data_IF_242364220662
#
_entry.id   IF_242364220662
#
_cell.length_a   1.000
_cell.length_b   1.000
_cell.length_c   1.000
_cell.angle_alpha   90.00
_cell.angle_beta   90.00
_cell.angle_gamma   90.00
#
_symmetry.space_group_name_H-M   'P 1'
#
loop_
_entity.id
_entity.type
_entity.pdbx_description
1 polymer ?
#
# COMPACT_ATOMS: atom_id res chain seq x y z
N UNK A 1 -24.52 -2.05 2.88
CA UNK A 1 -24.17 -0.20 3.51
C UNK A 1 -23.13 -0.29 3.49
N UNK A 2 -22.49 0.84 3.26
CA UNK A 2 -20.84 1.21 2.98
C UNK A 2 -21.01 2.08 4.79
N UNK A 3 -20.19 1.00 5.48
CA UNK A 3 -20.25 1.51 7.02
C UNK A 3 -19.75 3.10 7.41
N UNK A 4 -19.99 4.24 6.31
CA UNK A 4 -19.02 5.58 6.07
C UNK A 4 -17.76 5.47 6.01
N UNK A 5 -17.45 4.54 5.75
CA UNK A 5 -15.59 4.02 5.57
C UNK A 5 -15.35 4.93 4.67
N UNK A 6 -15.98 5.38 3.73
CA UNK A 6 -15.54 6.03 2.24
C UNK A 6 -15.59 7.62 2.81
N UNK A 7 -16.59 8.00 3.89
CA UNK A 7 -16.24 9.49 4.56
C UNK A 7 -14.88 9.58 5.61
N UNK A 8 -14.79 8.03 6.65
CA UNK A 8 -13.72 8.58 7.34
C UNK A 8 -12.27 8.04 6.69
N UNK A 9 -12.47 7.29 5.36
CA UNK A 9 -11.06 8.32 4.43
C UNK A 9 -11.28 8.69 3.97
N UNK A 10 -11.74 9.65 3.48
CA UNK A 10 -12.12 11.39 2.87
C UNK A 10 -11.09 11.79 4.27
N UNK A 11 -11.92 12.13 5.45
CA UNK A 11 -11.18 12.68 6.50
C UNK A 11 -9.68 12.31 6.70
N UNK A 12 -9.71 11.27 6.55
CA UNK A 12 -8.04 10.79 6.66
C UNK A 12 -7.18 11.64 5.66
N UNK A 13 -7.10 11.41 4.54
CA UNK A 13 -7.08 12.09 3.57
C UNK A 13 -7.15 13.61 3.21
N UNK A 14 -8.16 14.56 3.52
CA UNK A 14 -8.01 15.80 3.72
C UNK A 14 -6.22 16.65 3.94
N UNK A 15 -5.95 15.95 4.78
CA UNK A 15 -4.18 16.61 5.17
C UNK A 15 -3.33 16.61 4.05
N UNK A 16 -3.76 15.58 3.09
CA UNK A 16 -2.37 14.93 2.10
C UNK A 16 -2.93 15.33 0.54
N UNK A 17 -4.42 15.14 0.50
CA UNK A 17 -5.06 15.78 -1.12
C UNK A 17 -5.94 17.11 -1.21
N UNK A 18 -6.07 17.32 -0.04
CA UNK A 18 -6.90 18.69 -0.15
C UNK A 18 -8.41 18.99 0.52
N UNK A 19 -9.14 19.61 0.99
CA UNK A 19 -10.15 19.91 1.39
C UNK A 19 -11.36 18.80 0.62
N UNK A 20 -11.46 19.07 -0.69
CA UNK A 20 -12.34 18.82 -1.46
C UNK A 20 -12.45 17.63 -1.87
N UNK A 21 -11.40 16.34 -1.37
CA UNK A 21 -11.51 15.20 -1.29
C UNK A 21 -12.66 14.40 -1.50
N UNK A 22 -12.32 13.75 -2.30
CA UNK A 22 -13.61 12.50 -2.61
C UNK A 22 -13.07 10.94 -2.46
N UNK A 23 -14.06 10.10 -1.71
CA UNK A 23 -13.58 8.83 -2.20
C UNK A 23 -14.49 7.89 -2.59
N UNK A 24 -14.37 7.28 -3.70
CA UNK A 24 -14.93 6.58 -4.51
C UNK A 24 -14.91 5.30 -4.66
N UNK A 25 -15.75 3.90 -5.32
CA UNK A 25 -15.16 2.66 -5.90
C UNK A 25 -14.03 2.06 -4.71
N UNK A 26 -15.01 1.70 -3.49
CA UNK A 26 -14.74 0.88 -2.93
C UNK A 26 -14.55 -0.17 -2.85
N UNK A 27 -13.50 -1.48 -2.98
CA UNK A 27 -14.48 -2.49 -3.19
C UNK A 27 -13.09 -3.55 -2.46
N UNK A 28 -13.45 -4.55 -1.62
CA UNK A 28 -12.53 -5.73 -1.04
C UNK A 28 -11.61 -5.95 -2.55
N UNK A 29 -10.36 -6.35 -1.92
CA UNK A 29 -10.09 -7.44 -3.10
C UNK A 29 -9.70 -8.82 -2.34
N UNK A 30 -9.98 -9.70 -2.82
CA UNK A 30 -9.75 -11.32 -2.18
C UNK A 30 -8.76 -11.73 -2.48
N UNK A 31 -7.67 -12.08 -1.12
CA UNK A 31 -6.52 -13.05 -1.61
C UNK A 31 -5.67 -12.53 -0.42
N UNK A 32 -5.75 -12.11 0.38
CA UNK A 32 -5.28 -12.16 1.81
C UNK A 32 -5.58 -12.96 2.91
N UNK A 33 -4.58 -13.24 3.46
CA UNK A 33 -4.66 -14.63 4.53
C UNK A 33 -5.27 -13.90 5.91
N UNK A 34 -4.50 -12.70 6.17
CA UNK A 34 -3.95 -11.86 7.36
C UNK A 34 -5.07 -10.80 7.26
N UNK A 35 -4.84 -10.05 6.50
CA UNK A 35 -5.64 -8.51 6.32
C UNK A 35 -6.33 -8.38 5.35
N UNK A 36 -7.06 -6.95 5.83
CA UNK A 36 -8.03 -6.76 4.57
C UNK A 36 -7.37 -6.12 3.67
N UNK A 37 -7.64 -6.01 2.24
CA UNK A 37 -6.81 -5.04 1.48
C UNK A 37 -8.27 -4.55 0.64
N UNK A 38 -8.64 -3.37 0.67
CA UNK A 38 -9.59 -2.84 0.08
C UNK A 38 -8.73 -1.73 -1.11
N UNK A 39 -8.82 -1.69 -2.52
CA UNK A 39 -8.51 -0.76 -3.28
C UNK A 39 -9.69 0.10 -3.49
N UNK A 40 -9.42 1.80 -3.83
CA UNK A 40 -10.51 2.81 -3.53
C UNK A 40 -9.79 3.94 -4.29
N UNK A 41 -10.49 5.30 -4.95
CA UNK A 41 -9.97 6.08 -5.76
C UNK A 41 -10.34 6.91 -4.74
N UNK A 42 -9.20 8.44 -4.35
CA UNK A 42 -9.31 9.22 -3.79
C UNK A 42 -9.12 10.43 -4.76
N UNK A 43 -9.56 11.49 -4.29
CA UNK A 43 -9.01 12.90 -4.84
C UNK A 43 -10.27 13.60 -5.12
N UNK A 44 -10.02 15.07 -6.28
CA UNK A 44 -10.66 15.94 -6.26
C UNK A 44 -11.22 15.44 -7.94
N UNK A 45 -12.21 15.41 -8.52
CA UNK A 45 -13.05 15.51 -9.94
C UNK A 45 -11.77 16.00 -11.06
N UNK A 46 -10.61 16.73 -10.52
CA UNK A 46 -10.14 17.05 -11.46
C UNK A 46 -8.23 15.87 -11.30
N UNK A 47 -8.25 15.65 -10.13
CA UNK A 47 -7.49 14.78 -10.13
C UNK A 47 -7.54 13.40 -9.16
N UNK A 48 -8.03 12.19 -9.44
CA UNK A 48 -8.77 10.81 -9.05
C UNK A 48 -6.99 9.63 -8.75
N UNK A 49 -6.94 9.43 -7.55
CA UNK A 49 -5.81 8.39 -7.90
C UNK A 49 -6.20 7.15 -7.14
N UNK A 50 -5.90 6.03 -7.79
CA UNK A 50 -6.22 4.32 -7.40
C UNK A 50 -5.28 4.21 -6.11
N UNK A 51 -5.86 3.95 -4.88
CA UNK A 51 -5.49 3.81 -3.00
C UNK A 51 -5.43 2.27 -3.07
N UNK A 52 -4.67 1.91 -1.79
CA UNK A 52 -4.85 0.64 -1.46
C UNK A 52 -5.34 1.21 -0.13
N UNK A 53 -5.97 0.38 0.32
CA UNK A 53 -6.50 0.32 1.84
C UNK A 53 -6.07 -0.78 2.40
N UNK A 54 -4.99 -1.47 3.56
CA UNK A 54 -4.77 -2.07 4.00
C UNK A 54 -4.93 -1.65 5.50
N UNK A 55 -6.15 -2.88 6.05
CA UNK A 55 -6.07 -3.15 7.47
C UNK A 55 -6.31 -4.20 8.66
N UNK A 56 -5.69 -4.57 9.76
CA UNK A 56 -6.11 -6.03 10.59
C UNK A 56 -6.75 -5.39 11.76
N UNK A 57 -7.08 -5.89 12.62
CA UNK A 57 -7.20 -5.51 14.05
C UNK A 57 -6.18 -5.91 14.80
N UNK A 58 -5.67 -4.88 15.66
CA UNK A 58 -5.34 -5.36 16.43
C UNK A 58 -4.71 -6.68 16.98
N UNK A 59 -3.28 -7.23 16.28
CA UNK A 59 -3.17 -8.60 17.19
C UNK A 59 -1.48 -8.47 17.46
N UNK A 60 -1.51 -8.90 18.73
CA UNK A 60 -0.07 -9.07 19.60
C UNK A 60 0.97 -9.96 18.90
N UNK A 61 1.17 -10.42 17.50
CA UNK A 61 1.93 -11.00 16.90
C UNK A 61 2.42 -10.51 15.84
N UNK A 62 2.00 -9.45 15.50
CA UNK A 62 2.55 -8.38 13.77
C UNK A 62 2.26 -7.29 13.78
N UNK A 63 3.54 -6.82 13.17
CA UNK A 63 4.30 -5.65 13.20
C UNK A 63 2.99 -4.53 12.79
N UNK A 64 3.10 -3.49 13.59
CA UNK A 64 2.34 -2.54 13.74
C UNK A 64 2.05 -1.80 12.59
N UNK A 65 1.18 -1.06 11.81
CA UNK A 65 0.71 -0.59 10.31
C UNK A 65 1.89 0.53 10.28
N UNK A 66 2.42 1.00 11.48
CA UNK A 66 3.35 2.70 11.13
C UNK A 66 4.43 2.10 11.11
N UNK A 67 4.76 0.61 11.44
CA UNK A 67 6.24 0.12 11.43
C UNK A 67 6.02 -0.32 10.11
N UNK A 68 5.39 -0.93 9.41
CA UNK A 68 5.07 -1.35 8.29
C UNK A 68 5.39 -0.51 6.93
N UNK A 69 4.52 0.81 7.76
CA UNK A 69 4.87 2.16 6.60
C UNK A 69 6.22 2.70 6.62
N UNK A 70 7.19 2.71 7.90
CA UNK A 70 8.18 3.01 8.31
C UNK A 70 9.12 2.46 7.56
N UNK A 71 9.03 0.94 6.93
CA UNK A 71 10.15 -0.02 6.31
C UNK A 71 9.91 -0.09 5.49
N UNK A 72 8.21 0.36 4.31
CA UNK A 72 8.65 0.17 2.56
C UNK A 72 8.52 1.89 2.47
N UNK A 73 8.91 2.86 3.57
CA UNK A 73 9.28 3.83 2.95
C UNK A 73 10.76 4.09 3.18
N UNK A 74 11.45 3.49 4.50
CA UNK A 74 13.20 3.23 3.79
C UNK A 74 13.30 2.25 2.59
N UNK A 75 12.90 1.98 2.34
CA UNK A 75 12.90 0.92 0.92
C UNK A 75 13.18 1.53 -0.24
N UNK A 76 11.58 2.36 0.19
CA UNK A 76 11.58 3.55 -1.06
C UNK A 76 12.87 4.87 -1.34
N UNK A 77 12.83 5.11 -0.07
CA UNK A 77 14.66 6.10 -0.19
C UNK A 77 15.59 5.49 -0.16
N UNK A 78 15.54 3.68 -0.70
CA UNK A 78 17.11 3.16 -0.87
C UNK A 78 16.53 3.25 -2.27
N UNK A 79 15.72 3.11 -3.02
CA UNK A 79 15.46 3.49 -4.35
C UNK A 79 14.95 1.86 -5.02
N UNK A 80 14.16 1.39 -3.98
CA UNK A 80 13.21 -0.13 -3.83
C UNK A 80 12.35 0.32 -4.52
N UNK A 81 11.85 -0.39 -5.80
CA UNK A 81 10.43 -0.18 -6.11
C UNK A 81 9.07 -0.52 -6.07
N UNK A 82 8.79 0.19 -4.68
CA UNK A 82 7.56 -0.15 -3.60
C UNK A 82 6.76 1.03 -3.58
N UNK A 83 5.52 0.62 -3.78
CA UNK A 83 4.27 1.82 -3.69
C UNK A 83 4.73 3.08 -2.52
N UNK A 84 4.07 4.08 -3.34
CA UNK A 84 4.55 5.16 -2.21
C UNK A 84 3.54 5.31 -0.99
N UNK A 85 3.88 5.44 0.17
CA UNK A 85 2.77 5.20 1.77
C UNK A 85 2.15 6.90 1.27
N UNK A 86 0.79 6.97 2.16
CA UNK A 86 0.58 8.31 2.09
C UNK A 86 -0.02 8.24 2.88
N UNK A 87 -0.59 7.35 4.19
CA UNK A 87 -1.24 7.48 5.74
C UNK A 87 -0.95 6.49 6.36
N UNK A 88 -0.47 5.80 7.54
CA UNK A 88 -0.19 5.12 8.35
C UNK A 88 -1.04 5.14 9.63
N UNK A 89 -1.27 4.36 10.59
CA UNK A 89 -2.10 4.25 12.00
C UNK A 89 -2.17 2.87 12.81
N UNK A 90 -1.49 3.46 13.97
CA UNK A 90 -1.69 1.42 14.55
C UNK A 90 -3.21 1.93 15.41
N UNK A 91 -3.38 2.88 15.43
CA UNK A 91 -4.67 3.61 15.87
C UNK A 91 -5.86 2.89 15.31
N UNK A 92 -6.83 2.38 15.58
CA UNK A 92 -8.34 2.29 15.23
C UNK A 92 -9.51 3.03 15.52
N UNK A 93 -8.85 4.60 16.00
CA UNK A 93 -9.81 5.64 16.10
C UNK A 93 -10.20 6.21 14.93
N UNK A 94 -9.73 6.30 13.86
CA UNK A 94 -9.64 6.73 12.75
C UNK A 94 -10.80 5.72 11.70
N UNK A 95 -10.52 4.72 11.51
CA UNK A 95 -10.77 4.10 10.27
C UNK A 95 -11.58 2.63 10.98
N UNK A 96 -11.33 2.27 12.09
CA UNK A 96 -12.08 1.37 13.00
C UNK A 96 -10.91 0.25 13.48
N UNK A 97 -10.07 0.18 12.17
CA UNK A 97 -8.80 -0.42 12.84
C UNK A 97 -7.20 0.21 12.26
N UNK A 98 -6.68 -0.33 12.81
CA UNK A 98 -4.74 0.35 12.13
C UNK A 98 -4.92 0.04 10.83
N UNK A 99 -4.37 1.07 10.12
CA UNK A 99 -4.53 0.58 8.62
C UNK A 99 -2.76 1.33 8.04
N UNK A 100 -2.85 0.86 7.29
CA UNK A 100 -1.80 2.03 6.04
C UNK A 100 -2.62 1.93 4.68
N UNK A 101 -2.64 3.12 4.34
CA UNK A 101 -2.64 3.85 2.86
C UNK A 101 -2.08 3.50 1.71
N UNK A 102 -1.52 3.26 0.47
CA UNK A 102 -0.38 3.23 -0.08
C UNK A 102 -1.34 3.58 -1.61
N UNK A 103 -0.64 3.74 -2.76
CA UNK A 103 -0.70 3.97 -4.09
C UNK A 103 -1.12 2.71 -4.72
N UNK A 104 -1.69 2.60 -5.62
CA UNK A 104 -2.38 0.97 -6.31
C UNK A 104 -1.60 0.63 -7.02
N UNK A 105 -0.69 0.19 -7.46
CA UNK A 105 0.60 -0.43 -8.57
C UNK A 105 -0.39 -1.46 -9.39
N UNK A 106 -0.40 -1.09 -10.80
CA UNK A 106 -1.30 -1.88 -11.65
C UNK A 106 -0.44 -3.04 -11.89
N UNK A 107 -0.60 -4.05 -12.01
CA UNK A 107 0.16 -5.62 -12.51
C UNK A 107 -0.48 -6.49 -12.29
N UNK A 108 0.24 -7.56 -12.55
CA UNK A 108 -0.46 -9.16 -12.35
C UNK A 108 0.22 -9.61 -11.41
N UNK A 109 -0.35 -10.45 -10.73
CA UNK A 109 0.05 -10.66 -9.27
C UNK A 109 -0.22 -12.65 -9.20
N UNK A 110 -0.95 -13.08 -10.46
CA UNK A 110 -0.85 -14.54 -10.57
C UNK A 110 0.39 -15.08 -11.51
N UNK A 111 1.15 -15.18 -10.42
CA UNK A 111 2.42 -16.73 -11.42
C UNK A 111 2.56 -16.66 -13.03
N UNK A 112 0.98 -18.32 -13.14
CA UNK A 112 0.56 -18.82 -13.93
C UNK A 112 0.25 -17.55 -15.02
N UNK A 113 -0.41 -16.27 -14.44
CA UNK A 113 -0.19 -15.08 -16.16
C UNK A 113 1.04 -14.14 -16.15
N UNK A 114 1.82 -14.00 -15.25
CA UNK A 114 2.77 -13.37 -15.28
C UNK A 114 3.85 -14.64 -16.42
N UNK A 115 4.19 -15.99 -15.69
CA UNK A 115 5.18 -16.46 -16.46
C UNK A 115 4.26 -16.93 -18.27
N UNK A 116 2.99 -16.90 -18.48
CA UNK A 116 2.68 -17.31 -19.98
C UNK A 116 2.98 -16.00 -20.91
N UNK A 117 2.48 -14.80 -20.07
CA UNK A 117 2.74 -13.73 -20.81
C UNK A 117 4.03 -12.91 -20.68
N UNK A 118 5.31 -14.08 -20.57
CA UNK A 118 7.16 -13.74 -20.74
C UNK A 118 7.11 -14.69 -21.75
N UNK A 119 7.96 -14.00 -22.49
CA UNK A 119 9.11 -15.47 -23.39
C UNK A 119 10.38 -15.88 -22.65
N UNK A 120 11.24 -16.42 -22.65
CA UNK A 120 12.65 -16.22 -22.05
C UNK A 120 13.41 -15.41 -21.65
N UNK A 121 13.12 -14.18 -22.63
CA UNK A 121 14.04 -12.98 -22.09
C UNK A 121 13.06 -12.24 -21.97
N UNK A 122 11.97 -12.06 -21.48
CA UNK A 122 11.22 -11.14 -20.72
C UNK A 122 11.35 -12.07 -19.08
N UNK A 123 11.26 -12.96 -18.77
CA UNK A 123 11.45 -13.60 -17.98
C UNK A 123 12.97 -13.38 -17.26
N UNK A 124 14.04 -13.47 -17.53
CA UNK A 124 15.36 -13.00 -17.18
C UNK A 124 15.53 -12.01 -16.99
N UNK A 125 15.33 -10.47 -17.65
CA UNK A 125 14.49 -9.55 -17.55
C UNK A 125 14.24 -8.87 -15.85
N UNK A 126 12.73 -9.96 -16.15
CA UNK A 126 12.17 -9.62 -14.53
C UNK A 126 12.69 -10.45 -13.38
N UNK A 127 13.56 -11.44 -14.06
CA UNK A 127 14.78 -11.99 -12.52
C UNK A 127 15.79 -10.88 -11.83
N UNK A 128 15.92 -10.19 -13.31
CA UNK A 128 17.03 -8.74 -13.07
C UNK A 128 16.59 -7.53 -12.52
N UNK A 129 15.34 -7.42 -12.53
CA UNK A 129 14.34 -6.29 -12.15
C UNK A 129 14.32 -7.03 -10.35
N UNK A 130 13.73 -7.99 -10.23
CA UNK A 130 13.88 -9.02 -8.80
C UNK A 130 14.73 -8.42 -7.92
N UNK A 131 16.30 -8.81 -8.47
CA UNK A 131 17.33 -9.11 -7.94
C UNK A 131 17.87 -7.31 -7.73
N UNK A 132 17.79 -6.64 -8.65
CA UNK A 132 18.17 -5.17 -8.06
C UNK A 132 16.72 -4.79 -7.08
N UNK A 133 16.20 -5.20 -7.18
CA UNK A 133 15.18 -4.59 -5.90
C UNK A 133 15.10 -4.93 -4.74
N UNK A 134 15.65 -6.22 -4.52
CA UNK A 134 15.83 -7.09 -3.18
C UNK A 134 17.24 -6.25 -2.76
N UNK A 135 18.19 -5.79 -3.63
CA UNK A 135 19.33 -5.16 -3.44
C UNK A 135 19.27 -4.06 -3.36
N UNK A 136 18.02 -2.82 -3.29
CA UNK A 136 17.90 -2.06 -3.24
C UNK A 136 17.21 -1.77 -1.37
N UNK A 137 16.14 -3.03 -1.08
CA UNK A 137 15.34 -3.09 0.21
C UNK A 137 16.75 -3.44 1.16
N UNK A 138 17.80 -3.98 0.89
CA UNK A 138 19.12 -4.77 1.83
C UNK A 138 19.74 -3.51 1.97
N UNK A 139 19.90 -2.39 1.13
CA UNK A 139 20.97 -1.67 1.33
C UNK A 139 20.31 -0.25 2.01
N UNK A 140 18.74 -0.68 2.47
CA UNK A 140 17.92 0.32 3.22
C UNK A 140 18.30 0.38 4.53
N UNK A 141 18.25 1.76 5.30
CA UNK A 141 18.91 1.99 6.67
C UNK A 141 18.23 1.63 7.31
N UNK A 142 18.51 1.12 8.63
CA UNK A 142 17.47 0.21 9.93
C UNK A 142 17.74 1.38 10.95
N UNK A 143 18.35 2.53 10.48
CA UNK A 143 18.00 3.96 11.41
C UNK A 143 17.68 4.84 11.05
N UNK A 144 16.26 3.99 9.61
CA UNK A 144 15.37 5.22 9.01
C UNK A 144 14.22 5.68 10.25
N UNK A 145 13.71 6.82 10.59
CA UNK A 145 12.94 7.53 10.81
C UNK A 145 11.76 6.44 10.92
N UNK A 146 10.93 6.06 12.48
CA UNK A 146 10.16 5.17 12.29
C UNK A 146 10.45 3.72 12.82
N UNK A 147 11.75 3.37 12.23
CA UNK A 147 12.23 1.68 12.38
C UNK A 147 12.80 1.86 13.63
N UNK A 148 13.09 2.71 14.70
CA UNK A 148 13.75 2.46 15.91
C UNK A 148 12.68 3.17 17.19
#
# INVERSE_FOLDING_TARGET
MTDGLDQRLAAVLRPLLGEDVVVDNLRLLTGGASRSTRAFNAGTAADCRPLILRSAPPAEHYAGMELEAATQSAAAQAGAPVPRVLAASDSAVALGDPFLICDEIAGETIVRRIQRGLDGEGRSRLLVQCARALAAIHSARADAPGLT
#
